data_IF_916404346028
#
_entry.id   IF_916404346028
#
_cell.length_a   1.000
_cell.length_b   1.000
_cell.length_c   1.000
_cell.angle_alpha   90.00
_cell.angle_beta   90.00
_cell.angle_gamma   90.00
#
_symmetry.space_group_name_H-M   'P 1'
#
loop_
_entity.id
_entity.type
_entity.pdbx_description
1 polymer ?
#
# COMPACT_ATOMS: atom_id res chain seq x y z
N UNK A 1 7.69 -2.35 20.09
CA UNK A 1 6.20 -2.27 19.86
C UNK A 1 5.60 -3.58 19.73
N UNK A 2 4.45 -3.68 20.41
CA UNK A 2 3.95 -5.12 20.07
C UNK A 2 2.92 -5.72 18.80
N UNK A 3 3.74 -6.20 17.73
CA UNK A 3 3.10 -6.43 16.69
C UNK A 3 2.50 -7.85 16.74
N UNK A 4 1.19 -8.20 15.98
CA UNK A 4 0.67 -9.27 15.98
C UNK A 4 0.23 -9.50 14.92
N UNK A 5 -0.13 -10.70 14.79
CA UNK A 5 -0.37 -11.59 13.60
C UNK A 5 -1.62 -11.53 13.14
N UNK A 6 -2.07 -10.57 11.86
CA UNK A 6 -3.67 -11.17 11.37
C UNK A 6 -4.01 -11.90 11.10
N UNK A 7 -5.49 -11.85 12.08
CA UNK A 7 -6.25 -13.43 11.66
C UNK A 7 -6.26 -13.79 10.13
N UNK A 8 -6.35 -14.88 9.83
CA UNK A 8 -6.13 -15.09 8.28
C UNK A 8 -5.15 -15.60 7.91
N UNK A 9 -4.23 -14.48 8.39
CA UNK A 9 -2.48 -14.25 7.75
C UNK A 9 -1.14 -14.31 8.43
N UNK A 10 -1.25 -14.96 9.03
CA UNK A 10 0.01 -15.01 10.51
C UNK A 10 1.41 -13.92 10.17
N UNK A 11 1.73 -14.01 8.69
CA UNK A 11 3.02 -12.99 7.85
C UNK A 11 3.14 -11.96 8.51
N UNK A 12 1.45 -11.23 7.97
CA UNK A 12 1.01 -10.05 7.96
C UNK A 12 1.43 -9.20 9.30
N UNK A 13 2.12 -8.92 9.81
CA UNK A 13 2.28 -8.55 11.61
C UNK A 13 1.96 -6.87 11.82
N UNK A 14 0.72 -6.64 12.35
CA UNK A 14 0.12 -5.07 12.57
C UNK A 14 -0.09 -5.02 13.73
N UNK A 15 0.04 -3.52 14.38
CA UNK A 15 -0.02 -2.96 15.36
C UNK A 15 -2.02 -2.94 16.07
N UNK A 16 -2.33 -2.63 16.88
CA UNK A 16 -3.42 -2.27 17.20
C UNK A 16 -3.81 -0.88 16.48
N UNK A 17 -5.07 -0.66 16.48
CA UNK A 17 -5.60 0.31 15.71
C UNK A 17 -5.74 1.34 16.84
N UNK A 18 -5.31 2.91 16.12
CA UNK A 18 -4.41 4.04 16.81
C UNK A 18 -3.32 3.52 17.97
N UNK A 19 -2.63 2.09 18.05
CA UNK A 19 -1.48 2.18 18.37
C UNK A 19 -0.67 2.93 18.62
N UNK A 20 0.27 4.05 17.04
CA UNK A 20 0.82 5.09 17.09
C UNK A 20 -0.22 5.92 16.72
N UNK A 21 0.25 7.34 17.35
CA UNK A 21 -0.25 8.48 16.84
C UNK A 21 0.00 9.31 15.61
N UNK A 22 -0.76 9.34 15.31
CA UNK A 22 -0.86 10.02 13.60
C UNK A 22 -0.70 8.99 12.46
N UNK A 23 -0.46 7.83 12.77
CA UNK A 23 -0.28 6.56 11.94
C UNK A 23 -1.79 5.59 11.82
N UNK A 24 -2.40 5.80 10.72
CA UNK A 24 -3.64 5.00 10.78
C UNK A 24 -3.75 3.48 10.69
N UNK A 25 -2.37 2.80 10.21
CA UNK A 25 -2.16 1.60 10.28
C UNK A 25 -0.77 1.46 10.06
N UNK A 26 -0.21 0.65 11.03
CA UNK A 26 1.68 0.32 10.91
C UNK A 26 1.41 -1.47 10.68
N UNK A 27 1.89 -1.86 10.18
CA UNK A 27 2.15 -3.39 9.82
C UNK A 27 3.65 -3.42 9.09
N UNK A 28 4.19 -5.00 9.60
CA UNK A 28 5.09 -5.58 8.41
C UNK A 28 4.60 -6.61 7.65
N UNK A 29 4.64 -6.17 6.37
CA UNK A 29 4.31 -6.72 5.12
C UNK A 29 5.34 -7.51 4.36
N UNK A 30 5.08 -8.77 4.53
CA UNK A 30 5.69 -9.29 3.66
C UNK A 30 6.03 -9.16 2.11
N UNK A 31 7.13 -9.25 1.41
CA UNK A 31 7.52 -9.00 0.20
C UNK A 31 6.91 -9.92 -0.82
N UNK A 32 6.88 -11.30 -0.56
CA UNK A 32 5.99 -12.07 -1.72
C UNK A 32 4.47 -11.39 -1.68
N UNK A 33 3.98 -11.17 -0.80
CA UNK A 33 2.22 -10.87 -0.51
C UNK A 33 2.58 -8.97 -1.17
N UNK A 34 3.03 -8.34 -1.10
CA UNK A 34 3.23 -7.14 -1.89
C UNK A 34 3.37 -7.25 -3.08
N UNK A 35 4.33 -8.25 -3.50
CA UNK A 35 4.14 -9.17 -4.85
C UNK A 35 3.06 -9.48 -5.39
N UNK A 36 2.28 -9.93 -4.55
CA UNK A 36 0.94 -10.66 -4.88
C UNK A 36 -0.34 -9.64 -5.31
N UNK A 37 0.31 -8.56 -4.38
CA UNK A 37 -0.78 -7.57 -4.31
C UNK A 37 -0.82 -6.57 -5.64
N UNK A 38 0.46 -6.37 -6.01
CA UNK A 38 0.95 -5.77 -7.42
C UNK A 38 0.82 -5.96 -8.56
N UNK A 39 1.30 -7.41 -8.58
CA UNK A 39 1.83 -8.30 -9.66
C UNK A 39 1.03 -9.22 -9.76
N UNK A 40 -0.13 -10.09 -8.92
CA UNK A 40 -0.36 -11.14 -9.08
C UNK A 40 0.38 -12.72 -8.73
N UNK A 41 1.75 -12.09 -8.28
CA UNK A 41 2.95 -13.23 -8.58
C UNK A 41 3.33 -13.55 -6.72
N UNK A 42 3.90 -14.56 -6.53
CA UNK A 42 4.49 -14.69 -5.66
C UNK A 42 6.08 -14.05 -5.33
N UNK A 43 6.58 -14.02 -6.20
CA UNK A 43 8.12 -12.69 -6.16
C UNK A 43 8.31 -11.55 -6.72
N UNK A 44 8.97 -10.60 -6.23
CA UNK A 44 8.92 -9.43 -6.36
C UNK A 44 9.89 -9.52 -8.22
N UNK A 45 9.30 -8.80 -9.02
CA UNK A 45 9.78 -8.66 -10.50
C UNK A 45 11.38 -8.36 -9.73
N UNK A 46 12.31 -9.11 -10.63
CA UNK A 46 13.64 -8.53 -10.86
C UNK A 46 14.24 -7.80 -11.39
N UNK A 47 13.12 -7.63 -12.58
CA UNK A 47 13.28 -6.06 -13.55
C UNK A 47 13.13 -5.01 -12.57
N UNK A 48 12.87 -4.94 -11.36
CA UNK A 48 12.12 -3.84 -10.65
C UNK A 48 13.01 -3.76 -9.47
N UNK A 49 13.65 -2.75 -8.63
CA UNK A 49 14.15 -2.53 -7.36
C UNK A 49 13.49 -2.92 -6.09
N UNK A 50 13.71 -3.67 -5.77
CA UNK A 50 13.13 -4.01 -4.54
C UNK A 50 12.64 -3.38 -3.53
N UNK A 51 11.52 -3.09 -2.89
CA UNK A 51 11.04 -1.89 -1.72
C UNK A 51 11.46 -1.82 -0.44
N UNK A 52 12.67 -1.32 0.16
CA UNK A 52 12.98 -1.36 1.31
C UNK A 52 11.89 -1.06 2.30
N UNK A 53 10.63 -0.30 2.23
CA UNK A 53 9.32 0.21 2.93
C UNK A 53 8.37 0.39 2.08
N UNK A 54 7.14 0.19 2.92
CA UNK A 54 5.99 0.71 2.44
C UNK A 54 5.02 1.65 2.91
N UNK A 55 4.84 2.56 1.97
CA UNK A 55 3.80 4.07 2.62
C UNK A 55 2.51 4.32 1.92
N UNK A 56 1.61 4.71 2.43
CA UNK A 56 -0.04 4.76 2.10
C UNK A 56 -0.23 6.34 2.57
N UNK A 57 -0.60 6.63 1.30
CA UNK A 57 -1.00 8.31 1.47
C UNK A 57 -2.54 8.62 1.12
N UNK A 58 -3.37 8.34 2.05
CA UNK A 58 -4.76 8.83 2.19
C UNK A 58 -5.44 9.96 1.25
N UNK A 59 -6.19 10.19 0.29
CA UNK A 59 -6.23 10.75 -0.88
C UNK A 59 -7.93 11.22 -0.90
N UNK A 60 -8.58 12.20 -1.06
CA UNK A 60 -9.58 12.76 -1.16
C UNK A 60 -9.96 12.13 -2.38
N UNK A 61 -9.30 12.33 -3.46
CA UNK A 61 -9.90 11.98 -5.10
C UNK A 61 -8.61 10.90 -5.74
N UNK A 62 -8.89 9.67 -5.52
CA UNK A 62 -7.87 8.95 -6.48
C UNK A 62 -7.52 9.10 -7.86
N UNK A 63 -8.65 9.17 -8.22
CA UNK A 63 -8.36 9.43 -9.95
C UNK A 63 -7.80 10.93 -10.55
N UNK A 64 -7.61 11.45 -9.50
CA UNK A 64 -6.81 13.05 -10.02
C UNK A 64 -5.85 13.13 -9.25
N UNK A 65 -5.53 12.19 -7.92
CA UNK A 65 -4.23 12.12 -7.44
C UNK A 65 -3.43 11.06 -8.24
N UNK A 66 -4.06 9.48 -9.10
CA UNK A 66 -3.27 9.10 -9.83
C UNK A 66 -3.12 9.44 -11.22
N UNK A 67 -4.15 10.43 -11.90
CA UNK A 67 -3.59 11.58 -13.12
C UNK A 67 -2.47 12.22 -12.67
N UNK A 68 -2.07 12.95 -11.66
CA UNK A 68 -1.52 13.56 -11.10
C UNK A 68 0.44 13.37 -11.11
N UNK A 69 0.24 11.86 -10.72
CA UNK A 69 1.35 11.21 -11.25
C UNK A 69 1.95 10.49 -12.35
N UNK A 70 1.08 10.09 -13.34
CA UNK A 70 0.76 10.19 -14.20
C UNK A 70 1.25 11.10 -15.40
N UNK A 71 0.83 12.55 -15.22
CA UNK A 71 1.24 13.53 -15.39
C UNK A 71 2.81 14.16 -15.27
N UNK A 72 3.49 13.62 -14.27
CA UNK A 72 5.12 13.90 -13.81
C UNK A 72 5.38 12.83 -14.32
N UNK A 73 5.50 11.27 -15.03
CA UNK A 73 6.17 11.22 -15.33
C UNK A 73 6.27 9.34 -14.66
N UNK A 74 5.37 9.34 -13.10
CA UNK A 74 5.83 8.27 -12.83
C UNK A 74 4.96 6.82 -13.16
N UNK A 75 5.28 5.69 -12.93
CA UNK A 75 4.99 4.49 -13.33
C UNK A 75 4.50 4.25 -11.99
N UNK A 76 3.21 3.90 -12.81
CA UNK A 76 1.95 3.15 -11.86
C UNK A 76 2.33 1.61 -12.32
N UNK A 77 2.59 0.69 -11.16
CA UNK A 77 2.50 -0.72 -10.84
C UNK A 77 1.34 -1.13 -11.18
N UNK A 78 0.06 -0.03 -10.36
CA UNK A 78 -1.04 -0.72 -9.93
C UNK A 78 -1.78 0.81 -10.48
N UNK A 79 -3.27 1.26 -10.75
CA UNK A 79 -3.78 2.43 -11.34
C UNK A 79 -5.48 2.15 -10.63
N UNK A 80 -5.97 2.10 -9.31
CA UNK A 80 -7.47 2.58 -9.24
C UNK A 80 -7.90 1.62 -8.72
N UNK A 81 -7.37 0.35 -8.08
CA UNK A 81 -7.60 -0.94 -8.45
C UNK A 81 -8.40 -0.88 -6.73
N UNK A 82 -9.54 -1.32 -7.19
CA UNK A 82 -9.77 -2.03 -5.71
C UNK A 82 -9.85 -3.45 -5.04
N UNK A 83 -9.32 -3.02 -4.22
CA UNK A 83 -8.73 -4.46 -3.23
C UNK A 83 -9.89 -5.05 -2.95
N UNK A 84 -9.84 -6.58 -2.28
CA UNK A 84 -10.97 -7.41 -1.84
C UNK A 84 -11.35 -7.00 -0.99
N UNK A 85 -10.84 -6.05 0.19
CA UNK A 85 -11.45 -5.59 1.65
C UNK A 85 -11.80 -4.19 1.36
N UNK A 86 -11.81 -3.87 0.28
CA UNK A 86 -12.73 -2.60 -0.26
C UNK A 86 -11.87 -1.14 -0.02
N UNK A 87 -10.74 -1.01 0.29
CA UNK A 87 -9.42 -0.14 -0.42
C UNK A 87 -9.13 -0.14 -1.74
N UNK A 88 -9.94 1.68 -2.20
CA UNK A 88 -8.91 1.69 -3.70
C UNK A 88 -7.56 2.08 -3.43
N UNK A 89 -6.76 1.43 -4.43
CA UNK A 89 -5.23 2.22 -4.28
C UNK A 89 -5.07 1.99 -5.93
N UNK A 90 -3.87 3.22 -5.77
CA UNK A 90 -2.65 3.35 -7.14
C UNK A 90 -1.89 3.00 -6.24
N UNK A 91 -0.79 2.06 -6.83
CA UNK A 91 1.03 2.12 -6.17
C UNK A 91 1.97 2.32 -6.92
N UNK A 92 2.86 2.90 -7.01
CA UNK A 92 4.04 3.41 -7.77
C UNK A 92 5.56 2.65 -6.83
N UNK A 93 6.92 2.67 -7.27
CA UNK A 93 7.66 2.45 -6.98
C UNK A 93 8.21 4.09 -6.61
N UNK A 94 8.56 4.52 -6.00
CA UNK A 94 8.96 6.17 -5.30
C UNK A 94 10.21 5.96 -5.97
N UNK A 95 10.74 7.58 -6.32
CA UNK A 95 12.25 7.66 -6.80
C UNK A 95 13.25 6.88 -6.25
N UNK A 96 12.77 7.27 -4.78
CA UNK A 96 13.97 6.65 -3.55
C UNK A 96 13.71 5.45 -3.16
N UNK A 97 12.95 4.62 -3.73
CA UNK A 97 12.82 2.69 -4.05
C UNK A 97 11.91 2.61 -2.96
N UNK A 98 10.77 3.06 -2.37
CA UNK A 98 9.56 2.76 -1.47
C UNK A 98 8.73 2.37 -2.32
N UNK A 99 8.08 1.18 -2.00
CA UNK A 99 6.45 1.24 -2.56
C UNK A 99 5.61 2.09 -1.72
N UNK A 100 4.99 3.23 -2.92
CA UNK A 100 4.21 3.94 -2.58
C UNK A 100 2.66 3.67 -2.76
N UNK A 101 1.80 3.81 -1.88
CA UNK A 101 0.45 3.59 -2.45
C UNK A 101 0.08 4.98 -1.98
N UNK A 102 -1.45 5.77 -3.25
CA UNK A 102 -2.23 6.77 -2.71
C UNK A 102 -3.94 5.59 -2.78
N UNK A 103 -4.73 6.04 -1.42
CA UNK A 103 -5.51 5.58 -1.02
C UNK A 103 -6.65 5.81 -1.06
N UNK A 104 -7.97 5.26 -1.00
CA UNK A 104 -8.84 5.65 -0.41
C UNK A 104 -9.18 4.13 0.39
N UNK A 105 -9.70 4.49 1.71
CA UNK A 105 -9.74 3.23 2.94
C UNK A 105 -11.25 4.15 3.72
N UNK A 106 -12.29 3.29 2.86
CA UNK A 106 -13.58 3.78 3.66
C UNK A 106 -13.68 3.77 5.17
N UNK A 107 -13.18 2.95 5.53
CA UNK A 107 -13.36 2.46 7.34
C UNK A 107 -12.71 3.52 8.24
N UNK A 108 -11.59 4.17 7.50
CA UNK A 108 -10.76 5.50 8.40
C UNK A 108 -10.98 7.12 7.51
N UNK A 109 -12.23 6.63 6.97
CA UNK A 109 -12.66 7.62 6.71
C UNK A 109 -14.09 7.83 7.49
N UNK A 110 -13.97 8.94 8.67
CA UNK A 110 -15.31 9.21 9.50
C UNK A 110 -16.50 9.64 8.72
N UNK A 111 -17.90 10.23 8.79
CA UNK A 111 -18.72 11.07 8.59
C UNK A 111 -18.13 12.54 8.75
#
# INVERSE_FOLDING_TARGET
MPLKAMEGNPDYLLTEQDALAGVKHFALWPLEQAAQSCFGVDRWPADLPQPQAWIEFEVRDIQAASDGLLAKGYRLLIANRVEPWGQTVTRLLSPEGLLTGITITPWLRGE
#
